data_IF_261448871620
#
_entry.id   IF_261448871620
#
_cell.length_a   1.000
_cell.length_b   1.000
_cell.length_c   1.000
_cell.angle_alpha   90.00
_cell.angle_beta   90.00
_cell.angle_gamma   90.00
#
_symmetry.space_group_name_H-M   'P 1'
#
loop_
_entity.id
_entity.type
_entity.pdbx_description
1 polymer ?
#
# COMPACT_ATOMS: atom_id res chain seq x y z
N UNK A 1 2.11 -24.88 -6.95
CA UNK A 1 1.13 -24.30 -5.98
C UNK A 1 0.66 -23.11 -6.71
N UNK A 2 -0.82 -23.18 -6.98
CA UNK A 2 -1.03 -22.39 -8.22
C UNK A 2 -0.66 -21.03 -7.10
N UNK A 3 -0.81 -19.36 -8.25
CA UNK A 3 -0.27 -17.95 -7.21
C UNK A 3 -1.55 -17.71 -6.62
N UNK A 4 -2.83 -18.22 -7.09
CA UNK A 4 -4.16 -17.87 -6.28
C UNK A 4 -4.52 -18.47 -5.23
N UNK A 5 -4.35 -19.73 -5.36
CA UNK A 5 -4.09 -20.62 -3.88
C UNK A 5 -2.96 -19.92 -2.50
N UNK A 6 -2.00 -19.95 -3.44
CA UNK A 6 -1.06 -19.02 -2.78
C UNK A 6 -1.36 -17.51 -2.03
N UNK A 7 -1.79 -17.01 -2.65
CA UNK A 7 -2.14 -15.31 -2.41
C UNK A 7 -3.35 -15.83 -1.29
N UNK A 8 -4.38 -16.58 -1.21
CA UNK A 8 -5.77 -16.99 -0.55
C UNK A 8 -4.87 -17.68 0.86
N UNK A 9 -3.66 -18.74 0.82
CA UNK A 9 -3.29 -19.51 1.93
C UNK A 9 -2.72 -18.03 2.92
N UNK A 10 -2.26 -16.73 2.12
CA UNK A 10 -1.51 -16.02 3.76
C UNK A 10 -2.25 -15.51 4.63
N UNK A 11 -3.84 -15.41 3.88
CA UNK A 11 -4.94 -15.01 5.17
C UNK A 11 -4.86 -13.81 5.67
N UNK A 12 -4.22 -13.03 5.11
CA UNK A 12 -4.03 -11.47 5.34
C UNK A 12 -5.86 -11.17 5.19
N UNK A 13 -5.03 -10.10 6.55
CA UNK A 13 -6.99 -9.45 6.74
C UNK A 13 -7.11 -8.37 6.76
N UNK A 14 -7.67 -7.47 5.64
CA UNK A 14 -7.73 -5.75 5.96
C UNK A 14 -8.70 -5.82 6.58
N UNK A 15 -8.59 -4.49 7.51
CA UNK A 15 -9.20 -4.25 8.19
C UNK A 15 -9.85 -3.10 7.91
N UNK A 16 -10.83 -2.27 8.22
CA UNK A 16 -11.46 -1.41 7.41
C UNK A 16 -12.55 -0.87 8.80
N UNK A 17 -12.76 0.37 8.95
CA UNK A 17 -13.20 1.18 10.02
C UNK A 17 -14.05 2.32 9.50
N UNK A 18 -15.71 2.41 9.18
CA UNK A 18 -16.34 3.34 9.26
C UNK A 18 -16.32 4.44 10.07
N UNK A 19 -15.31 5.70 10.15
CA UNK A 19 -15.83 6.55 10.95
C UNK A 19 -16.83 7.97 10.31
N UNK A 20 -17.49 8.87 11.58
CA UNK A 20 -18.34 9.76 11.10
C UNK A 20 -17.54 10.80 12.01
N UNK A 21 -17.15 12.07 11.13
CA UNK A 21 -16.64 13.56 11.68
C UNK A 21 -17.35 14.32 10.87
N UNK A 22 -18.30 14.74 11.73
CA UNK A 22 -18.98 16.43 11.40
C UNK A 22 -20.18 15.48 10.35
N UNK A 23 -20.65 15.18 10.82
CA UNK A 23 -21.77 14.08 9.76
C UNK A 23 -21.10 13.47 8.52
N UNK A 24 -20.18 13.37 8.48
CA UNK A 24 -19.34 13.34 7.09
C UNK A 24 -19.03 11.20 7.51
N UNK A 25 -19.14 10.36 6.32
CA UNK A 25 -18.40 9.25 6.38
C UNK A 25 -17.36 9.39 5.41
N UNK A 26 -16.12 8.54 6.39
CA UNK A 26 -14.80 8.45 6.21
C UNK A 26 -14.49 7.01 6.77
N UNK A 27 -14.36 6.21 5.48
CA UNK A 27 -13.35 4.93 5.69
C UNK A 27 -11.79 4.59 6.04
N UNK A 28 -11.71 4.08 7.24
CA UNK A 28 -10.41 4.17 7.21
C UNK A 28 -9.72 2.89 7.35
N UNK A 29 -8.98 2.02 6.19
CA UNK A 29 -8.28 0.68 6.69
C UNK A 29 -7.00 0.48 6.63
N UNK A 30 -6.74 -0.59 7.06
CA UNK A 30 -5.07 -0.75 7.35
C UNK A 30 -5.07 -2.43 6.46
N UNK A 31 -3.90 -2.77 5.60
CA UNK A 31 -3.71 -3.83 4.87
C UNK A 31 -2.17 -4.00 5.35
N UNK A 32 -1.29 -5.20 5.56
CA UNK A 32 0.22 -5.56 5.17
C UNK A 32 -0.18 -6.00 4.44
N UNK A 33 0.69 -6.54 2.95
CA UNK A 33 0.51 -7.03 2.18
C UNK A 33 1.91 -8.51 2.51
N UNK A 34 1.95 -9.62 2.03
CA UNK A 34 2.55 -10.60 2.42
C UNK A 34 4.52 -9.99 1.66
N UNK A 35 4.74 -10.78 2.88
CA UNK A 35 6.67 -10.00 2.51
C UNK A 35 6.93 -11.13 1.74
N UNK A 36 6.25 -11.27 0.27
CA UNK A 36 6.74 -11.99 -0.87
C UNK A 36 6.94 -11.60 -1.97
N UNK A 37 8.56 -10.35 -2.29
CA UNK A 37 8.72 -10.05 -3.54
C UNK A 37 9.30 -10.82 -4.17
N UNK A 38 9.67 -12.45 -3.63
CA UNK A 38 10.50 -13.38 -4.65
C UNK A 38 9.14 -14.02 -5.61
N UNK A 39 7.94 -13.66 -5.19
CA UNK A 39 6.63 -14.16 -6.01
C UNK A 39 5.67 -12.50 -6.15
N UNK A 40 6.21 -12.08 -8.02
CA UNK A 40 5.64 -11.18 -8.15
C UNK A 40 4.29 -11.37 -8.42
N UNK A 41 3.37 -12.39 -8.39
CA UNK A 41 2.21 -12.86 -9.00
C UNK A 41 1.40 -12.83 -7.95
N UNK A 42 1.86 -13.26 -7.02
CA UNK A 42 1.33 -12.94 -5.41
C UNK A 42 0.68 -11.52 -5.11
N UNK A 43 2.14 -10.53 -5.26
CA UNK A 43 2.11 -9.64 -4.61
C UNK A 43 0.58 -8.59 -5.65
N UNK A 44 0.90 -8.69 -6.91
CA UNK A 44 -0.06 -8.53 -7.95
C UNK A 44 -1.34 -8.64 -7.80
N UNK A 45 -1.68 -9.56 -7.15
CA UNK A 45 -3.30 -10.15 -6.31
C UNK A 45 -3.33 -9.58 -5.50
N UNK A 46 -2.44 -9.34 -4.37
CA UNK A 46 -2.98 -8.92 -3.69
C UNK A 46 -3.12 -7.40 -3.71
N UNK A 47 -2.48 -6.38 -4.05
CA UNK A 47 -2.58 -5.02 -4.69
C UNK A 47 -3.50 -4.72 -5.35
N UNK A 48 -4.24 -5.57 -6.25
CA UNK A 48 -5.40 -5.35 -7.39
C UNK A 48 -6.38 -5.58 -6.20
N UNK A 49 -6.75 -6.97 -5.63
CA UNK A 49 -8.16 -7.20 -4.78
C UNK A 49 -8.19 -5.71 -3.75
N UNK A 50 -6.91 -6.01 -2.75
CA UNK A 50 -6.86 -4.64 -1.81
C UNK A 50 -7.41 -3.22 -2.01
N UNK A 51 -7.41 -3.00 -3.37
CA UNK A 51 -7.72 -1.90 -3.94
C UNK A 51 -9.24 -1.64 -4.03
N UNK A 52 -9.62 -2.82 -5.00
CA UNK A 52 -11.02 -2.52 -5.28
C UNK A 52 -11.97 -3.43 -4.22
N UNK A 53 -11.23 -4.14 -3.43
CA UNK A 53 -12.23 -4.35 -1.77
C UNK A 53 -12.28 -3.07 -1.48
N UNK A 54 -11.62 -2.10 -1.29
CA UNK A 54 -11.35 -0.88 -0.11
C UNK A 54 -12.51 0.46 -1.56
N UNK A 55 -12.37 0.32 -2.58
CA UNK A 55 -13.56 0.68 -3.24
C UNK A 55 -14.91 0.44 -3.66
N UNK A 56 -15.21 -0.82 -3.23
CA UNK A 56 -16.38 -1.56 -2.69
C UNK A 56 -16.92 -1.48 -1.66
N UNK A 57 -15.92 -1.48 -0.51
CA UNK A 57 -16.49 -0.85 1.19
C UNK A 57 -16.30 0.53 1.22
N UNK A 58 -16.38 0.87 0.47
CA UNK A 58 -16.42 2.42 0.90
C UNK A 58 -17.49 2.85 0.14
N UNK A 59 -18.11 2.81 -1.01
CA UNK A 59 -19.12 2.52 -1.38
C UNK A 59 -19.36 3.93 -1.64
N UNK A 60 -18.32 4.52 -2.75
CA UNK A 60 -18.30 5.89 -3.05
C UNK A 60 -18.01 7.05 -2.29
N UNK A 61 -17.60 6.51 -0.60
CA UNK A 61 -17.49 7.40 0.38
C UNK A 61 -16.03 7.69 -0.02
N UNK A 62 -15.96 8.92 1.09
CA UNK A 62 -13.93 9.25 1.42
C UNK A 62 -13.43 8.24 1.95
N UNK A 63 -12.04 7.51 1.33
CA UNK A 63 -11.41 6.47 2.53
C UNK A 63 -10.15 6.45 2.20
N UNK A 64 -9.31 6.10 3.44
CA UNK A 64 -8.36 6.47 3.75
C UNK A 64 -7.38 4.58 3.89
N UNK A 65 -6.48 4.23 3.23
CA UNK A 65 -6.19 2.67 3.02
C UNK A 65 -4.36 3.03 3.57
N UNK A 66 -3.72 2.42 4.73
CA UNK A 66 -2.38 2.26 5.03
C UNK A 66 -1.99 1.22 5.06
N UNK A 67 -0.57 1.05 5.14
CA UNK A 67 0.30 -0.23 6.00
C UNK A 67 1.67 -0.38 5.13
N UNK A 68 1.80 -1.64 5.57
CA UNK A 68 3.50 -1.52 4.93
C UNK A 68 3.05 -2.47 3.56
N UNK A 69 3.11 -2.17 2.48
CA UNK A 69 2.72 -3.00 0.97
C UNK A 69 3.54 -4.04 0.72
N UNK A 70 5.20 -3.69 0.92
CA UNK A 70 6.23 -4.53 0.61
C UNK A 70 6.18 -4.48 -0.89
N UNK A 71 5.47 -3.60 -1.18
CA UNK A 71 6.20 -2.89 -2.83
C UNK A 71 6.88 -1.51 -2.66
N UNK A 72 7.35 -1.20 -3.65
CA UNK A 72 8.56 -0.15 -4.08
C UNK A 72 8.01 0.90 -5.04
N UNK A 73 7.74 2.15 -5.35
CA UNK A 73 6.99 2.99 -6.19
C UNK A 73 7.19 2.91 -7.93
N UNK A 74 8.55 2.18 -8.20
CA UNK A 74 8.50 1.76 -9.55
C UNK A 74 7.96 0.42 -9.75
N UNK A 75 7.37 -0.32 -8.96
CA UNK A 75 7.14 -1.47 -9.02
C UNK A 75 5.82 -1.84 -9.86
N UNK A 76 5.43 -2.93 -10.60
CA UNK A 76 3.79 -3.07 -11.14
C UNK A 76 2.92 -3.08 -10.32
N UNK A 77 3.29 -3.60 -9.13
CA UNK A 77 2.25 -3.43 -7.60
C UNK A 77 1.80 -2.09 -7.34
N UNK A 78 3.01 -1.41 -7.34
CA UNK A 78 2.31 0.14 -6.67
C UNK A 78 1.83 0.69 -7.87
N UNK A 79 1.86 0.65 -9.61
CA UNK A 79 1.53 0.87 -10.52
C UNK A 79 -0.34 0.48 -10.29
N UNK A 80 -0.59 -0.68 -10.31
CA UNK A 80 -2.10 -1.15 -10.01
C UNK A 80 -2.80 -0.26 -8.70
N UNK A 81 -2.20 0.00 -8.22
CA UNK A 81 -2.92 1.12 -7.21
C UNK A 81 -3.05 2.50 -7.35
N UNK A 82 -2.16 3.11 -8.49
CA UNK A 82 -1.95 4.09 -8.38
C UNK A 82 -2.07 4.95 -10.23
N UNK A 83 -2.04 3.65 -10.87
CA UNK A 83 -2.40 4.11 -12.16
C UNK A 83 -3.43 3.63 -13.10
N UNK A 84 -3.69 4.55 -14.13
CA UNK A 84 -4.70 3.75 -14.10
C UNK A 84 -3.93 2.57 -15.57
N UNK A 85 -4.18 1.32 -15.59
CA UNK A 85 -3.15 -0.11 -16.13
C UNK A 85 -4.52 -0.09 -16.87
N UNK A 86 -3.97 -0.13 -18.83
CA UNK A 86 -4.71 -1.24 -19.73
C UNK A 86 -4.69 -1.95 -19.72
N UNK A 87 -3.42 -2.68 -19.49
CA UNK A 87 -2.78 -4.39 -19.52
C UNK A 87 -4.11 -5.50 -18.97
N UNK A 88 -4.22 -6.24 -20.69
CA UNK A 88 -5.16 -7.76 -19.98
C UNK A 88 -4.66 -8.21 -19.42
N UNK A 89 -3.73 -8.21 -19.67
CA UNK A 89 -2.64 -9.57 -18.32
C UNK A 89 -2.24 -9.51 -17.31
N UNK A 90 -2.72 -8.14 -16.15
CA UNK A 90 -2.09 -7.68 -15.31
C UNK A 90 -1.94 -8.60 -14.18
N UNK A 91 -3.32 -10.03 -13.93
CA UNK A 91 -3.08 -10.55 -13.29
C UNK A 91 -2.49 -12.20 -13.46
N UNK A 92 -1.70 -13.22 -12.94
CA UNK A 92 -1.78 -14.47 -13.47
C UNK A 92 -2.76 -15.27 -13.57
N UNK A 93 -2.86 -16.04 -14.78
CA UNK A 93 -4.42 -17.34 -14.96
C UNK A 93 -4.15 -18.45 -13.56
N UNK A 94 -4.93 -18.87 -13.61
CA UNK A 94 -5.35 -19.85 -12.39
C UNK A 94 -4.80 -21.30 -13.70
N UNK A 95 -4.52 -22.08 -12.97
CA UNK A 95 -4.43 -23.30 -13.43
C UNK A 95 -5.38 -24.26 -13.24
N UNK A 96 -5.84 -24.28 -11.64
CA UNK A 96 -6.78 -24.36 -10.85
C UNK A 96 -7.86 -23.70 -10.87
N UNK A 97 -8.19 -22.83 -10.80
CA UNK A 97 -9.67 -21.99 -10.51
C UNK A 97 -9.80 -20.92 -12.07
N UNK A 98 -11.12 -21.68 -12.19
CA UNK A 98 -11.46 -20.42 -13.13
C UNK A 98 -11.96 -18.96 -12.75
N UNK A 99 -10.88 -17.71 -12.62
CA UNK A 99 -10.80 -16.70 -12.20
C UNK A 99 -12.30 -15.70 -12.71
N UNK A 100 -13.42 -15.22 -11.61
CA UNK A 100 -14.06 -14.57 -12.60
C UNK A 100 -13.40 -13.14 -11.93
N UNK A 101 -12.83 -12.79 -11.01
CA UNK A 101 -12.66 -11.51 -10.59
C UNK A 101 -11.82 -10.63 -12.12
N UNK A 102 -12.45 -9.67 -11.91
CA UNK A 102 -11.76 -8.48 -12.82
C UNK A 102 -11.36 -7.75 -12.12
N UNK A 103 -9.68 -7.17 -12.47
CA UNK A 103 -8.96 -5.68 -11.76
C UNK A 103 -9.95 -4.70 -12.43
N UNK A 104 -10.29 -3.58 -11.29
CA UNK A 104 -10.55 -2.57 -11.80
C UNK A 104 -9.94 -1.24 -12.23
N UNK A 105 -9.63 -1.11 -13.25
CA UNK A 105 -8.51 -0.44 -14.41
C UNK A 105 -9.12 1.30 -14.49
N UNK A 106 -9.92 1.56 -14.22
CA UNK A 106 -9.92 2.84 -13.72
C UNK A 106 -10.40 4.15 -12.81
N UNK A 107 -10.32 2.97 -11.74
CA UNK A 107 -10.05 3.60 -10.77
C UNK A 107 -8.78 3.28 -9.45
N UNK A 108 -8.20 4.77 -9.23
CA UNK A 108 -6.98 5.06 -8.91
C UNK A 108 -6.77 5.26 -7.72
N UNK A 109 -5.71 4.96 -6.54
CA UNK A 109 -5.44 5.28 -5.41
C UNK A 109 -4.23 6.12 -5.23
N UNK A 110 -4.96 7.78 -4.58
CA UNK A 110 -3.94 8.60 -4.89
C UNK A 110 -2.70 8.70 -2.90
N UNK A 111 -1.21 8.45 -3.31
CA UNK A 111 -0.38 8.48 -2.54
C UNK A 111 -0.36 9.89 -1.49
N UNK A 112 -0.10 9.79 -0.59
CA UNK A 112 -0.21 11.05 0.21
C UNK A 112 0.61 12.09 0.31
N UNK A 113 2.33 11.37 0.05
CA UNK A 113 3.37 11.43 0.23
C UNK A 113 3.44 12.22 -1.48
N UNK A 114 3.44 11.34 -2.14
CA UNK A 114 3.36 11.79 -3.90
C UNK A 114 2.49 12.79 -4.25
N UNK A 115 1.17 12.84 -3.20
CA UNK A 115 0.22 14.31 -3.96
C UNK A 115 0.71 15.17 -3.15
N UNK A 116 1.40 15.49 -1.78
CA UNK A 116 2.01 16.73 -1.00
C UNK A 116 2.96 17.14 -1.70
N UNK A 117 4.19 16.00 -2.06
CA UNK A 117 5.44 16.46 -2.15
C UNK A 117 6.04 16.22 -3.75
N UNK A 118 4.87 15.70 -4.91
CA UNK A 118 5.11 15.46 -5.80
C UNK A 118 5.77 14.02 -6.12
N UNK A 119 6.41 13.71 -4.99
CA UNK A 119 7.55 12.19 -4.95
C UNK A 119 7.17 11.61 -3.72
N UNK A 120 7.14 10.04 -3.98
CA UNK A 120 7.74 9.24 -2.73
C UNK A 120 8.49 9.83 -1.94
N UNK A 121 9.09 9.31 -0.30
CA UNK A 121 9.82 9.15 0.07
C UNK A 121 11.05 8.40 -0.08
N UNK A 122 12.19 8.44 0.00
CA UNK A 122 13.18 7.94 -0.41
C UNK A 122 13.29 6.50 -0.03
N UNK A 123 12.82 6.23 1.37
CA UNK A 123 12.57 5.16 2.12
C UNK A 123 11.81 5.31 3.39
N UNK A 124 10.87 4.01 3.36
CA UNK A 124 10.19 3.65 4.53
C UNK A 124 10.48 2.60 5.56
N UNK A 125 11.53 1.69 4.98
CA UNK A 125 12.20 0.88 5.48
C UNK A 125 13.85 1.15 5.20
N UNK A 126 14.01 0.62 6.40
CA UNK A 126 16.18 0.71 6.30
C UNK A 126 16.40 -0.57 7.53
N UNK A 127 17.03 -1.73 6.89
CA UNK A 127 16.75 -2.89 7.42
C UNK A 127 18.24 -3.02 7.18
N UNK A 128 18.91 -2.87 8.43
CA UNK A 128 20.05 -3.78 8.13
C UNK A 128 20.41 -5.12 9.08
N UNK A 129 20.62 -6.46 8.70
CA UNK A 129 20.90 -7.09 9.37
C UNK A 129 22.09 -8.29 8.87
N UNK A 130 22.54 -9.02 9.92
CA UNK A 130 23.82 -9.34 9.86
C UNK A 130 23.57 -10.68 8.79
N UNK A 131 24.61 -10.72 8.02
CA UNK A 131 24.48 -11.61 6.66
C UNK A 131 23.44 -12.00 5.75
N UNK A 132 22.44 -10.59 6.07
CA UNK A 132 21.52 -10.20 4.98
C UNK A 132 22.24 -9.40 3.89
N UNK A 133 21.46 -9.42 2.67
CA UNK A 133 22.20 -7.49 1.90
C UNK A 133 21.19 -6.55 2.49
N UNK A 134 21.71 -5.65 2.88
CA UNK A 134 21.35 -3.96 2.99
C UNK A 134 19.79 -4.09 2.19
N UNK A 135 19.11 -3.16 2.89
CA UNK A 135 17.87 -3.43 1.97
C UNK A 135 16.92 -1.89 2.61
N UNK A 136 16.71 -1.16 1.70
CA UNK A 136 16.54 0.45 2.34
C UNK A 136 15.24 0.82 0.64
N UNK A 137 14.22 0.78 1.52
CA UNK A 137 13.69 1.50 -0.09
C UNK A 137 12.06 1.97 0.98
N UNK A 138 11.19 2.85 0.30
CA UNK A 138 9.89 2.93 0.30
C UNK A 138 8.48 2.08 0.09
N UNK A 139 8.25 1.31 1.21
CA UNK A 139 7.07 0.09 1.30
C UNK A 139 6.25 0.35 2.03
N UNK A 140 5.93 1.20 2.66
CA UNK A 140 4.50 1.40 3.76
C UNK A 140 4.35 2.86 2.94
N UNK A 141 2.84 3.21 2.94
CA UNK A 141 1.68 4.23 2.22
C UNK A 141 1.02 4.40 3.27
N UNK A 142 0.33 5.52 2.66
CA UNK A 142 -1.09 6.30 3.18
C UNK A 142 -1.32 6.43 1.58
N UNK A 143 -2.21 5.63 1.07
CA UNK A 143 -3.45 5.86 0.27
C UNK A 143 -4.49 6.71 0.25
N UNK A 144 -4.91 7.37 -0.71
CA UNK A 144 -6.84 7.97 -0.30
C UNK A 144 -7.23 7.58 -1.41
N UNK A 145 -8.70 8.42 -1.41
CA UNK A 145 -10.01 8.52 -2.63
C UNK A 145 -11.09 9.33 -2.08
N UNK A 146 -10.97 10.21 -2.77
CA UNK A 146 -12.60 11.32 -2.59
C UNK A 146 -11.76 12.56 -2.22
N UNK A 147 -12.72 13.14 -1.86
CA UNK A 147 -13.14 14.73 -1.45
C UNK A 147 -12.24 14.73 -0.23
N UNK A 148 -10.91 14.56 0.29
CA UNK A 148 -9.52 14.93 0.98
C UNK A 148 -8.27 16.01 0.37
N UNK A 149 -8.79 16.60 1.19
CA UNK A 149 -7.36 17.72 0.69
C UNK A 149 -6.01 17.15 1.53
N UNK A 150 -4.76 16.90 1.74
CA UNK A 150 -3.41 16.28 2.14
C UNK A 150 -2.82 18.08 2.86
N UNK A 151 -2.77 18.19 4.24
CA UNK A 151 -2.58 19.44 4.70
C UNK A 151 -1.49 19.51 4.84
N UNK A 152 -0.67 18.62 5.21
CA UNK A 152 0.59 18.07 6.15
C UNK A 152 1.16 16.60 5.55
N UNK A 153 2.46 16.49 5.49
CA UNK A 153 2.75 14.76 5.89
C UNK A 153 4.37 15.18 6.69
N UNK A 154 4.06 14.17 7.93
CA UNK A 154 5.34 14.00 8.62
C UNK A 154 6.61 13.92 7.62
N UNK A 155 7.42 15.05 7.47
CA UNK A 155 8.82 15.11 7.04
C UNK A 155 9.92 13.68 7.96
N UNK A 156 10.03 13.52 6.61
CA UNK A 156 11.42 11.88 6.44
C UNK A 156 12.31 12.23 6.31
N UNK A 157 13.12 11.90 6.77
CA UNK A 157 14.59 11.86 6.70
C UNK A 157 15.69 11.29 5.06
N UNK A 158 15.91 11.94 4.27
CA UNK A 158 16.61 11.79 2.62
C UNK A 158 17.46 10.45 2.59
N UNK A 159 18.11 10.56 3.73
CA UNK A 159 19.58 9.34 4.12
C UNK A 159 18.79 8.95 5.24
N UNK A 160 19.22 7.32 5.50
CA UNK A 160 19.40 7.18 6.82
C UNK A 160 20.58 7.67 8.18
N UNK A 161 19.96 7.66 9.26
CA UNK A 161 20.11 8.62 10.36
C UNK A 161 21.77 7.64 10.85
N UNK A 162 21.54 6.42 11.24
CA UNK A 162 22.69 5.51 11.33
C UNK A 162 22.63 3.96 10.36
N UNK A 163 23.97 3.28 10.97
CA UNK A 163 23.84 2.02 10.23
C UNK A 163 22.88 1.35 10.55
N UNK A 164 22.18 1.63 11.26
CA UNK A 164 20.77 0.48 11.74
C UNK A 164 19.85 1.41 12.61
N UNK A 165 19.02 1.02 12.23
CA UNK A 165 17.43 1.97 12.35
C UNK A 165 16.42 0.74 13.47
N UNK A 166 17.34 0.22 13.64
CA UNK A 166 17.06 -0.91 15.05
C UNK A 166 17.86 -0.35 16.06
N UNK A 167 17.87 0.64 16.47
CA UNK A 167 18.71 0.87 18.04
C UNK A 167 17.92 1.38 18.96
N UNK A 168 18.26 1.80 20.46
CA UNK A 168 18.09 2.11 21.19
C UNK A 168 17.07 3.15 21.43
N UNK A 169 17.05 4.60 20.28
CA UNK A 169 16.42 5.28 20.27
C UNK A 169 15.31 5.15 18.70
N UNK A 170 15.50 4.21 18.16
CA UNK A 170 14.83 3.77 17.04
C UNK A 170 14.33 2.19 16.70
N UNK A 171 13.16 2.07 17.54
CA UNK A 171 12.40 0.45 18.32
C UNK A 171 11.97 0.26 17.19
N UNK A 172 11.95 0.24 15.35
CA UNK A 172 12.08 -0.37 14.16
C UNK A 172 12.87 -0.03 13.04
N UNK A 173 12.76 -0.40 12.49
CA UNK A 173 13.36 -1.16 10.88
C UNK A 173 12.33 0.29 9.75
N UNK A 174 11.36 0.68 10.42
CA UNK A 174 10.38 1.37 9.38
C UNK A 174 10.75 2.48 10.00
N UNK A 175 9.90 3.75 9.59
CA UNK A 175 9.73 4.99 10.18
C UNK A 175 8.31 5.02 10.15
N UNK A 176 7.88 5.91 11.38
CA UNK A 176 6.38 6.62 10.95
C UNK A 176 6.64 7.19 10.10
N UNK A 177 5.00 6.63 9.42
CA UNK A 177 4.53 7.52 8.37
C UNK A 177 3.58 8.38 8.87
N UNK A 178 3.19 9.65 8.49
CA UNK A 178 2.13 10.78 9.37
C UNK A 178 1.39 12.05 8.67
N UNK A 179 0.03 11.90 8.75
CA UNK A 179 -0.60 13.12 7.48
C UNK A 179 -1.82 13.61 8.18
N UNK A 180 -1.83 15.05 8.05
CA UNK A 180 -3.11 15.48 8.32
C UNK A 180 -4.25 15.67 6.78
N UNK A 181 -5.14 15.54 7.36
CA UNK A 181 -6.23 15.52 5.90
C UNK A 181 -7.20 16.73 6.42
N UNK A 182 -7.92 17.71 5.81
CA UNK A 182 -8.83 18.66 5.58
C UNK A 182 -9.99 17.69 4.67
N UNK A 183 -10.97 17.22 5.34
CA UNK A 183 -12.13 17.02 5.08
C UNK A 183 -13.07 17.62 4.26
N UNK A 184 -13.38 17.61 3.07
CA UNK A 184 -14.13 18.94 2.20
C UNK A 184 -15.34 18.63 2.36
#
# INVERSE_FOLDING_TARGET
>A
MDTWEMAMATLNTLICLQVVIHDKILYVANYHIPCFYQIPDLMRIHSSVVKDLMFELAAGHNFILTGGFNIKPMEICYRILTEKVSDVNLLPESNIYEISYRPNTDQILKSVYREKNGVEPVYTNDRDVPKSPHFCATLDYIFFEGHLTVEKVLELPDQPMSESYLDETHPSDHLLIATSFRLL
#
